data_IF_674956841711
#
_entry.id   IF_674956841711
#
_cell.length_a   1.000
_cell.length_b   1.000
_cell.length_c   1.000
_cell.angle_alpha   90.00
_cell.angle_beta   90.00
_cell.angle_gamma   90.00
#
_symmetry.space_group_name_H-M   'P 1'
#
loop_
_entity.id
_entity.type
_entity.pdbx_description
1 polymer ?
#
# COMPACT_ATOMS: atom_id res chain seq x y z
N UNK A 1 -0.57 45.18 60.17
CA UNK A 1 -0.50 46.35 59.35
C UNK A 1 -1.18 46.41 57.93
N UNK A 2 -1.82 47.64 57.84
CA UNK A 2 -2.46 47.92 56.30
C UNK A 2 -1.33 48.17 55.62
N UNK A 3 -1.19 47.68 54.09
CA UNK A 3 -0.14 47.91 53.59
C UNK A 3 -0.39 49.59 52.96
N UNK A 4 0.91 50.19 52.63
CA UNK A 4 0.93 51.41 52.30
C UNK A 4 0.31 51.83 50.43
N UNK A 5 -0.21 52.75 50.67
CA UNK A 5 -0.69 52.85 49.47
C UNK A 5 0.60 52.81 48.11
N UNK A 6 1.49 52.86 48.17
CA UNK A 6 2.72 52.98 47.74
C UNK A 6 3.35 50.96 47.35
N UNK A 7 3.04 50.33 47.96
CA UNK A 7 3.21 48.62 48.34
C UNK A 7 1.79 48.52 48.17
N UNK A 8 0.45 49.29 47.92
CA UNK A 8 -0.35 48.41 47.19
C UNK A 8 -0.44 49.06 45.49
N UNK A 9 0.02 50.11 44.90
CA UNK A 9 0.97 50.38 44.37
C UNK A 9 1.34 49.54 43.28
N UNK A 10 3.06 49.02 44.03
CA UNK A 10 3.28 47.78 43.45
C UNK A 10 2.53 46.66 43.25
N UNK A 11 1.80 46.21 44.24
CA UNK A 11 1.32 44.63 44.07
C UNK A 11 0.04 45.00 42.75
N UNK A 12 -0.19 46.02 42.64
CA UNK A 12 -1.07 46.31 41.48
C UNK A 12 -0.69 46.69 40.18
N UNK A 13 0.38 47.25 40.23
CA UNK A 13 1.39 46.74 38.70
C UNK A 13 1.81 44.95 38.29
N UNK A 14 2.84 44.76 39.32
CA UNK A 14 2.48 43.27 39.01
C UNK A 14 1.67 42.22 38.90
N UNK A 15 0.58 42.10 39.43
CA UNK A 15 -0.92 41.87 39.54
C UNK A 15 -1.32 42.05 37.70
N UNK A 16 -0.96 43.22 37.24
CA UNK A 16 -1.41 43.37 36.12
C UNK A 16 -0.38 43.32 35.28
N UNK A 17 0.57 42.63 35.26
CA UNK A 17 1.50 42.37 34.49
C UNK A 17 1.37 41.03 34.37
N UNK A 18 1.41 39.86 35.27
CA UNK A 18 1.36 38.88 35.34
C UNK A 18 -0.11 38.46 34.28
N UNK A 19 -1.96 39.32 34.84
CA UNK A 19 -2.84 38.91 33.92
C UNK A 19 -2.53 39.23 32.72
N UNK A 20 -1.37 40.34 32.15
CA UNK A 20 -1.66 40.53 31.05
C UNK A 20 -0.34 39.41 30.10
N UNK A 21 0.37 38.92 31.03
CA UNK A 21 1.42 37.38 30.45
C UNK A 21 0.37 36.25 30.22
N UNK A 22 -0.34 35.99 31.26
CA UNK A 22 -1.45 34.70 31.38
C UNK A 22 -2.61 34.88 29.90
N UNK A 23 -2.93 36.19 30.20
CA UNK A 23 -3.91 36.60 28.55
C UNK A 23 -2.92 35.93 27.39
N UNK A 24 -1.72 36.62 27.43
CA UNK A 24 -1.12 36.80 25.99
C UNK A 24 -0.68 34.88 25.86
N UNK A 25 -0.43 34.21 26.72
CA UNK A 25 -0.18 33.18 27.04
C UNK A 25 -1.53 32.66 25.98
N UNK A 26 -2.33 32.36 26.65
CA UNK A 26 -3.64 31.66 26.40
C UNK A 26 -4.39 31.99 25.08
N UNK A 27 -3.66 33.42 24.45
CA UNK A 27 -4.03 33.91 23.08
C UNK A 27 -2.78 32.92 22.24
N UNK A 28 -2.08 32.95 22.88
CA UNK A 28 -1.11 32.08 21.66
C UNK A 28 -1.17 30.79 21.57
N UNK A 29 -1.40 29.77 22.68
CA UNK A 29 -2.36 28.72 22.46
C UNK A 29 -3.31 28.49 21.85
N UNK A 30 -4.44 29.35 21.75
CA UNK A 30 -5.45 29.40 21.03
C UNK A 30 -5.24 30.07 19.66
N UNK A 31 -4.00 30.47 18.80
CA UNK A 31 -3.70 30.52 17.85
C UNK A 31 -3.03 28.92 17.39
N UNK A 32 -2.19 28.56 18.01
CA UNK A 32 -1.27 27.59 18.00
C UNK A 32 -2.42 26.37 17.59
N UNK A 33 -3.44 26.22 18.46
CA UNK A 33 -4.46 25.20 18.43
C UNK A 33 -5.12 25.36 16.97
N UNK A 34 -5.59 26.59 16.44
CA UNK A 34 -6.29 26.41 15.14
C UNK A 34 -4.95 26.77 13.68
N UNK A 35 -4.31 27.07 13.92
CA UNK A 35 -2.60 26.62 12.83
C UNK A 35 -2.65 25.01 12.88
N UNK A 36 -2.38 24.58 13.74
CA UNK A 36 -2.81 23.30 13.72
C UNK A 36 -3.87 22.27 13.31
N UNK A 37 -4.97 23.34 13.79
CA UNK A 37 -6.62 22.31 13.21
C UNK A 37 -6.24 22.67 11.59
N UNK A 38 -6.03 23.70 11.19
CA UNK A 38 -6.17 24.10 9.54
C UNK A 38 -4.99 22.96 8.70
N UNK A 39 -3.48 22.24 9.29
CA UNK A 39 -2.95 21.57 8.16
C UNK A 39 -2.86 20.19 8.98
N UNK A 40 -3.36 19.81 10.00
CA UNK A 40 -3.64 18.50 11.21
C UNK A 40 -5.24 17.63 10.60
N UNK A 41 -5.16 16.14 10.67
CA UNK A 41 -6.57 15.74 10.64
C UNK A 41 -6.11 14.75 11.63
N UNK A 42 -7.21 14.86 12.38
CA UNK A 42 -6.77 13.02 13.63
C UNK A 42 -6.99 12.11 12.65
N UNK A 43 -5.81 10.50 13.32
CA UNK A 43 -6.03 9.59 12.73
C UNK A 43 -7.57 8.99 12.84
N UNK A 44 -8.30 9.47 13.63
CA UNK A 44 -9.70 9.22 13.49
C UNK A 44 -10.39 9.17 12.47
N UNK A 45 -10.72 10.57 12.10
CA UNK A 45 -11.02 11.37 10.90
C UNK A 45 -10.19 11.02 9.41
N UNK A 46 -9.28 10.35 9.20
CA UNK A 46 -8.76 9.63 7.99
C UNK A 46 -9.38 9.16 7.44
N UNK A 47 -10.08 9.00 6.06
CA UNK A 47 -10.58 8.73 5.00
C UNK A 47 -10.18 7.00 4.85
N UNK A 48 -10.74 5.92 4.71
CA UNK A 48 -10.22 4.65 4.58
C UNK A 48 -9.63 4.44 3.32
N UNK A 49 -9.50 4.82 2.46
CA UNK A 49 -9.33 4.90 1.02
C UNK A 49 -7.09 5.85 1.44
N UNK A 50 -7.33 6.54 2.30
CA UNK A 50 -6.00 7.20 3.01
C UNK A 50 -5.21 6.28 3.91
N UNK A 51 -5.94 5.55 4.34
CA UNK A 51 -5.35 5.14 5.10
C UNK A 51 -4.80 3.39 4.47
N UNK A 52 -5.45 3.03 3.73
CA UNK A 52 -5.46 1.80 2.92
C UNK A 52 -4.31 1.94 1.96
N UNK A 53 -4.21 3.38 1.30
CA UNK A 53 -2.52 3.74 1.19
C UNK A 53 -1.59 3.64 1.63
N UNK A 54 -1.32 3.59 3.07
CA UNK A 54 -0.65 3.75 3.93
C UNK A 54 -0.14 2.55 4.55
N UNK A 55 -1.04 1.68 4.64
CA UNK A 55 -0.52 -0.02 5.28
C UNK A 55 0.55 -0.61 4.22
N UNK A 56 1.52 -1.06 5.41
CA UNK A 56 2.43 -1.88 4.38
C UNK A 56 1.97 -2.91 5.23
N UNK A 57 2.28 -3.66 4.35
CA UNK A 57 2.07 -5.32 4.23
C UNK A 57 3.69 -5.87 4.45
N UNK A 58 3.73 -6.89 5.21
CA UNK A 58 5.04 -7.56 5.30
C UNK A 58 5.04 -8.59 4.51
N UNK A 59 6.13 -9.30 3.99
CA UNK A 59 6.21 -9.93 2.85
C UNK A 59 6.95 -11.53 3.24
N UNK A 60 6.03 -12.32 3.56
CA UNK A 60 6.60 -13.65 3.23
C UNK A 60 6.41 -14.76 2.55
N UNK A 61 8.11 -15.61 3.01
CA UNK A 61 7.60 -16.55 1.48
C UNK A 61 6.45 -17.53 1.73
N UNK A 62 5.89 -17.59 2.79
CA UNK A 62 4.51 -18.71 2.44
C UNK A 62 3.48 -18.15 1.71
N UNK A 63 3.21 -16.69 1.44
CA UNK A 63 2.23 -16.17 0.96
C UNK A 63 2.07 -16.35 -0.61
N UNK A 64 3.37 -16.98 -1.07
CA UNK A 64 3.41 -17.25 -2.77
C UNK A 64 3.48 -18.35 -2.88
N UNK A 65 2.58 -19.30 -3.99
CA UNK A 65 2.80 -20.24 -4.58
C UNK A 65 4.26 -20.22 -5.65
N UNK A 66 5.36 -20.76 -5.09
CA UNK A 66 6.08 -20.98 -6.42
C UNK A 66 5.93 -21.83 -7.75
N UNK A 67 6.46 -20.96 -8.90
CA UNK A 67 7.13 -22.40 -10.16
C UNK A 67 7.99 -21.89 -10.64
N UNK A 68 9.13 -22.90 -10.74
CA UNK A 68 10.42 -22.80 -11.19
C UNK A 68 10.29 -23.19 -13.02
N UNK A 69 10.26 -21.75 -13.80
CA UNK A 69 10.67 -22.13 -15.19
C UNK A 69 11.72 -21.52 -15.35
N UNK A 70 12.24 -22.02 -16.40
CA UNK A 70 13.96 -21.84 -16.99
C UNK A 70 14.96 -22.01 -16.03
N UNK A 71 14.70 -22.36 -14.65
CA UNK A 71 15.76 -22.15 -13.72
C UNK A 71 15.30 -20.82 -12.64
N UNK A 72 14.38 -20.17 -13.01
CA UNK A 72 13.91 -18.76 -12.14
C UNK A 72 12.42 -19.42 -11.42
N UNK A 73 12.57 -18.48 -10.71
CA UNK A 73 11.67 -18.92 -9.32
C UNK A 73 10.48 -17.69 -9.70
N UNK A 74 9.27 -18.21 -10.37
CA UNK A 74 7.97 -17.30 -10.42
C UNK A 74 7.29 -17.53 -9.24
N UNK A 75 7.19 -16.44 -8.60
CA UNK A 75 6.10 -16.31 -7.46
C UNK A 75 5.11 -15.41 -7.55
N UNK A 76 3.79 -15.99 -7.18
CA UNK A 76 2.16 -15.94 -7.34
C UNK A 76 1.60 -16.00 -6.02
N UNK A 77 1.49 -14.81 -6.16
CA UNK A 77 0.63 -13.95 -4.65
C UNK A 77 -1.03 -14.55 -4.55
N UNK A 78 -1.35 -14.47 -6.10
CA UNK A 78 -3.34 -14.73 -5.75
C UNK A 78 -3.27 -16.34 -6.10
N UNK A 79 -4.19 -16.99 -4.41
CA UNK A 79 -4.12 -18.29 -4.38
C UNK A 79 -4.61 -18.66 -5.60
N UNK A 80 -5.88 -18.17 -5.72
CA UNK A 80 -7.30 -18.51 -7.41
C UNK A 80 -6.34 -18.79 -8.53
N UNK A 81 -5.56 -17.49 -9.06
CA UNK A 81 -4.54 -17.55 -9.83
C UNK A 81 -3.62 -18.85 -9.91
N UNK A 82 -2.59 -18.80 -8.70
CA UNK A 82 -1.90 -20.10 -8.68
C UNK A 82 -2.86 -21.50 -8.84
N UNK A 83 -3.52 -21.75 -8.45
CA UNK A 83 -4.43 -23.08 -8.37
C UNK A 83 -5.26 -22.70 -9.62
N UNK A 84 -5.64 -21.99 -10.58
CA UNK A 84 -5.74 -22.11 -11.75
C UNK A 84 -4.90 -22.40 -12.96
N UNK A 85 -3.32 -22.16 -12.12
CA UNK A 85 -2.20 -21.95 -13.24
C UNK A 85 -1.86 -23.72 -12.66
N UNK A 86 -2.02 -24.09 -11.69
CA UNK A 86 -1.49 -25.60 -11.21
C UNK A 86 -2.45 -26.84 -12.17
N UNK A 87 -3.86 -26.19 -12.66
CA UNK A 87 -4.93 -27.42 -13.09
C UNK A 87 -4.87 -26.90 -15.05
N UNK A 88 -3.28 -26.19 -15.40
CA UNK A 88 -2.80 -26.33 -16.56
C UNK A 88 -2.06 -27.64 -17.15
N UNK A 89 -1.77 -27.69 -18.59
CA UNK A 89 -0.99 -29.01 -18.74
C UNK A 89 0.26 -27.90 -18.54
N UNK A 90 1.72 -28.47 -17.74
CA UNK A 90 2.74 -27.87 -17.42
C UNK A 90 3.60 -27.10 -18.62
N UNK A 91 3.34 -27.85 -19.86
CA UNK A 91 4.18 -26.78 -21.11
C UNK A 91 2.96 -25.82 -21.25
N UNK A 92 1.78 -25.48 -21.38
CA UNK A 92 1.26 -23.93 -21.14
C UNK A 92 1.18 -23.23 -20.33
N UNK A 93 1.28 -23.86 -19.21
CA UNK A 93 1.37 -23.47 -17.93
C UNK A 93 2.82 -22.34 -18.13
N UNK A 94 3.93 -23.05 -18.60
CA UNK A 94 4.71 -22.53 -18.73
C UNK A 94 4.99 -21.35 -19.74
N UNK A 95 4.64 -21.68 -20.96
CA UNK A 95 4.44 -20.32 -21.75
C UNK A 95 3.19 -19.34 -21.20
N UNK A 96 2.82 -19.53 -20.81
CA UNK A 96 1.97 -18.03 -19.97
C UNK A 96 2.84 -17.49 -18.84
N UNK A 97 3.75 -18.33 -17.90
CA UNK A 97 4.72 -18.03 -17.22
C UNK A 97 6.21 -17.04 -17.77
N UNK A 98 6.50 -17.90 -18.63
CA UNK A 98 7.53 -17.51 -19.69
C UNK A 98 7.13 -16.08 -20.37
N UNK A 99 6.09 -15.96 -21.09
CA UNK A 99 5.13 -13.85 -21.28
C UNK A 99 5.11 -13.36 -20.59
N UNK A 100 4.29 -14.03 -19.58
CA UNK A 100 4.00 -12.57 -19.01
C UNK A 100 4.32 -11.95 -17.29
N UNK A 101 5.49 -13.18 -17.30
CA UNK A 101 6.44 -12.86 -15.65
C UNK A 101 7.77 -12.90 -15.90
N UNK A 102 8.32 -13.25 -17.28
CA UNK A 102 9.85 -13.81 -17.70
C UNK A 102 10.01 -12.62 -18.40
N UNK A 103 8.45 -11.79 -19.04
CA UNK A 103 8.52 -11.02 -20.35
C UNK A 103 8.87 -11.37 -21.45
N UNK A 104 9.07 -12.65 -22.03
CA UNK A 104 9.66 -13.55 -23.38
C UNK A 104 9.13 -13.23 -24.37
N UNK A 105 9.48 -12.77 -25.57
CA UNK A 105 8.66 -12.90 -26.23
C UNK A 105 7.78 -14.10 -27.22
N UNK A 106 7.30 -14.36 -28.07
CA UNK A 106 6.94 -15.66 -28.86
C UNK A 106 7.57 -16.54 -29.63
N UNK A 107 8.53 -15.62 -30.36
CA UNK A 107 9.55 -16.44 -30.64
C UNK A 107 11.02 -17.09 -29.57
N UNK A 108 11.04 -16.52 -28.87
CA UNK A 108 11.77 -16.63 -27.28
C UNK A 108 11.39 -18.16 -26.90
N UNK A 109 10.27 -18.01 -26.74
CA UNK A 109 9.97 -18.97 -26.43
C UNK A 109 9.82 -20.42 -26.77
N UNK A 110 9.15 -20.13 -28.73
CA UNK A 110 9.53 -20.69 -29.64
C UNK A 110 10.80 -21.59 -29.81
N UNK A 111 12.15 -20.96 -29.26
CA UNK A 111 13.17 -21.18 -29.56
C UNK A 111 13.70 -22.22 -28.45
N UNK A 112 12.87 -21.81 -27.05
CA UNK A 112 13.46 -22.67 -26.21
C UNK A 112 12.30 -23.95 -25.93
N UNK A 113 11.02 -23.69 -26.58
CA UNK A 113 10.34 -24.67 -26.40
C UNK A 113 10.69 -25.89 -27.57
N UNK A 114 11.38 -25.59 -28.87
CA UNK A 114 11.31 -26.19 -29.74
C UNK A 114 10.11 -26.52 -30.59
N UNK A 115 8.98 -25.18 -30.67
CA UNK A 115 8.05 -25.41 -31.41
C UNK A 115 8.20 -23.61 -32.27
N UNK A 116 6.86 -23.61 -33.36
CA UNK A 116 6.62 -22.70 -34.43
C UNK A 116 6.29 -21.51 -33.18
N UNK A 117 6.41 -20.19 -33.48
CA UNK A 117 5.88 -19.04 -32.80
C UNK A 117 4.20 -19.11 -32.79
N UNK A 118 3.90 -19.53 -34.06
CA UNK A 118 2.08 -19.60 -33.90
C UNK A 118 2.02 -20.72 -33.54
N UNK A 119 2.29 -21.76 -32.67
CA UNK A 119 1.95 -22.90 -31.70
C UNK A 119 2.47 -22.51 -30.42
N UNK A 120 2.97 -21.67 -29.75
CA UNK A 120 3.25 -20.46 -28.65
C UNK A 120 1.77 -19.34 -28.84
N UNK A 121 1.70 -19.05 -29.81
CA UNK A 121 0.46 -18.00 -29.53
C UNK A 121 -0.88 -18.79 -29.17
N UNK A 122 -1.22 -19.85 -30.19
CA UNK A 122 -2.15 -20.61 -29.94
C UNK A 122 -2.30 -21.50 -28.03
N UNK A 123 -0.79 -21.53 -28.08
CA UNK A 123 -0.89 -23.05 -26.60
C UNK A 123 -1.53 -21.71 -25.38
N UNK A 124 -0.71 -20.08 -25.39
CA UNK A 124 -1.18 -18.73 -24.38
C UNK A 124 -2.36 -18.53 -24.49
N UNK A 125 -3.16 -18.53 -26.21
CA UNK A 125 -4.61 -18.21 -26.27
C UNK A 125 -5.58 -19.51 -25.45
N UNK A 126 -5.19 -20.70 -25.80
CA UNK A 126 -6.05 -21.75 -25.02
C UNK A 126 -5.49 -21.69 -23.71
N UNK A 127 -4.52 -21.47 -22.94
CA UNK A 127 -4.46 -21.89 -22.09
C UNK A 127 -4.85 -20.42 -21.52
N UNK A 128 -5.14 -19.29 -21.52
CA UNK A 128 -6.12 -18.21 -21.14
C UNK A 128 -7.64 -18.21 -20.79
N UNK A 129 -7.74 -19.02 -22.13
CA UNK A 129 -9.08 -19.20 -22.40
C UNK A 129 -9.55 -20.79 -21.45
N UNK A 130 -8.67 -21.71 -21.41
CA UNK A 130 -8.65 -22.43 -20.08
C UNK A 130 -8.86 -21.96 -18.46
N UNK A 131 -8.08 -20.79 -18.15
CA UNK A 131 -7.80 -20.02 -17.32
C UNK A 131 -9.57 -19.55 -16.66
N UNK A 132 -10.08 -18.68 -18.01
CA UNK A 132 -10.88 -18.07 -17.92
C UNK A 132 -12.14 -19.27 -17.54
N UNK A 133 -12.77 -20.09 -17.73
CA UNK A 133 -13.50 -21.05 -17.29
C UNK A 133 -12.96 -21.40 -16.29
N UNK A 134 -12.03 -21.73 -15.70
CA UNK A 134 -11.49 -22.30 -14.20
C UNK A 134 -11.67 -20.88 -13.32
N UNK A 135 -11.91 -19.91 -13.48
CA UNK A 135 -11.63 -18.97 -12.45
C UNK A 135 -13.31 -18.23 -12.44
N UNK A 136 -14.22 -19.01 -13.81
CA UNK A 136 -15.72 -18.53 -13.46
C UNK A 136 -16.28 -19.89 -13.29
N UNK A 137 -16.18 -20.99 -12.66
CA UNK A 137 -16.32 -22.37 -12.29
C UNK A 137 -16.57 -22.03 -10.72
N UNK A 138 -15.39 -21.45 -9.98
CA UNK A 138 -15.06 -21.09 -9.04
C UNK A 138 -15.98 -20.11 -8.07
N UNK A 139 -16.51 -19.51 -8.84
CA UNK A 139 -17.40 -18.12 -8.20
C UNK A 139 -19.22 -19.12 -9.17
#
# INVERSE_FOLDING_TARGET
MKPSDFQKTVQCRFESCLKKVVRSVVKDYYKELNRRKNKEISFSELPDVLVDKMAVWDDYETDYTIFSVCGIDIRVLDDELAEALKKLPERKRNTLLMYYFLEMTESEIANLQKITQSGVFRNRHHALETMKKILKEEH
#
